data_IF_644439964742
#
_entry.id   IF_644439964742
#
_cell.length_a   1.000
_cell.length_b   1.000
_cell.length_c   1.000
_cell.angle_alpha   90.00
_cell.angle_beta   90.00
_cell.angle_gamma   90.00
#
_symmetry.space_group_name_H-M   'P 1'
#
loop_
_entity.id
_entity.type
_entity.pdbx_description
1 polymer ?
#
# COMPACT_ATOMS: atom_id res chain seq x y z
N UNK A 1 4.68 -5.91 29.81
CA UNK A 1 4.60 -5.43 28.87
C UNK A 1 3.95 -6.77 28.17
N UNK A 2 2.49 -6.91 27.89
CA UNK A 2 1.66 -8.01 27.28
C UNK A 2 1.52 -7.88 25.74
N UNK A 3 2.71 -8.26 24.95
CA UNK A 3 2.82 -8.53 23.57
C UNK A 3 1.35 -9.26 23.20
N UNK A 4 0.39 -8.89 22.86
CA UNK A 4 -0.92 -9.79 22.10
C UNK A 4 -0.27 -10.42 20.92
N UNK A 5 -0.59 -11.71 20.89
CA UNK A 5 0.17 -12.86 19.28
C UNK A 5 -0.88 -12.17 18.16
N UNK A 6 -1.99 -10.97 18.16
CA UNK A 6 -2.73 -10.74 17.16
C UNK A 6 -2.00 -9.57 16.29
N UNK A 7 -0.89 -9.05 16.43
CA UNK A 7 -0.12 -7.84 15.47
C UNK A 7 -0.34 -7.97 14.46
N UNK A 8 -1.24 -8.27 13.67
CA UNK A 8 -1.01 -7.78 12.16
C UNK A 8 -0.01 -7.37 11.52
N UNK A 9 1.23 -7.98 10.80
CA UNK A 9 1.97 -7.25 10.19
C UNK A 9 1.80 -5.96 8.86
N UNK A 10 1.79 -4.67 8.63
CA UNK A 10 1.38 -3.65 7.96
C UNK A 10 2.56 -2.89 7.23
N UNK A 11 1.99 -2.82 5.75
CA UNK A 11 3.63 -2.14 5.34
C UNK A 11 2.64 -0.86 4.62
N UNK A 12 3.01 0.09 4.76
CA UNK A 12 2.74 1.41 3.95
C UNK A 12 3.66 1.64 2.92
N UNK A 13 3.76 1.49 1.92
CA UNK A 13 4.27 2.25 0.71
C UNK A 13 3.87 3.20 0.15
N UNK A 14 4.79 4.38 0.42
CA UNK A 14 5.01 5.63 0.16
C UNK A 14 4.85 6.34 1.66
N UNK A 15 5.78 7.73 1.42
CA UNK A 15 5.92 8.39 3.20
C UNK A 15 5.49 9.87 2.70
N UNK A 16 4.57 10.14 1.77
CA UNK A 16 3.47 11.86 1.44
C UNK A 16 3.29 11.78 2.98
N UNK A 17 3.65 13.28 2.96
CA UNK A 17 2.74 14.27 4.08
C UNK A 17 1.43 13.99 4.29
N UNK A 18 0.77 13.63 3.10
CA UNK A 18 -0.99 13.98 3.25
C UNK A 18 -1.42 12.31 3.81
N UNK A 19 -0.99 11.27 3.08
CA UNK A 19 -2.11 9.70 3.31
C UNK A 19 -0.40 9.22 4.08
N UNK A 20 0.55 8.41 3.35
CA UNK A 20 1.40 7.88 4.02
C UNK A 20 2.22 7.61 5.28
N UNK A 21 2.34 8.93 5.45
CA UNK A 21 2.91 9.25 6.68
C UNK A 21 1.87 9.40 7.85
N UNK A 22 0.90 9.51 7.96
CA UNK A 22 -0.27 9.67 8.65
C UNK A 22 -0.83 8.32 8.78
N UNK A 23 -1.03 7.76 7.68
CA UNK A 23 -1.62 5.95 7.96
C UNK A 23 -0.29 5.31 8.68
N UNK A 24 1.00 5.72 8.50
CA UNK A 24 1.32 4.91 9.11
C UNK A 24 1.84 5.27 11.08
N UNK A 25 1.36 6.12 11.13
CA UNK A 25 1.07 6.75 12.53
C UNK A 25 -0.23 6.28 12.97
N UNK A 26 -0.79 6.34 12.38
CA UNK A 26 -2.57 6.28 12.60
C UNK A 26 -2.18 4.28 13.50
N UNK A 27 -1.85 3.58 11.86
CA UNK A 27 -1.81 2.44 12.64
C UNK A 27 -1.06 2.10 13.45
N UNK A 28 0.22 2.73 13.76
CA UNK A 28 0.90 1.99 15.07
C UNK A 28 -0.12 2.65 16.44
N UNK A 29 -0.34 4.02 16.15
CA UNK A 29 -2.12 3.98 17.22
C UNK A 29 -2.85 2.87 17.68
N UNK A 30 -2.96 1.80 16.72
CA UNK A 30 -4.07 1.05 16.81
C UNK A 30 -3.24 -0.34 16.95
N UNK A 31 -1.88 -0.46 18.10
CA UNK A 31 -0.91 -1.18 18.02
C UNK A 31 -0.15 -2.54 16.90
N UNK A 32 -0.49 -1.86 15.80
CA UNK A 32 -0.20 -2.52 14.39
C UNK A 32 1.59 -2.42 14.29
N UNK A 33 2.27 -3.39 13.98
CA UNK A 33 3.66 -3.35 13.50
C UNK A 33 3.51 -2.91 12.13
N UNK A 34 4.05 -1.40 11.97
CA UNK A 34 3.88 -1.08 10.30
C UNK A 34 5.24 -0.55 10.20
N UNK A 35 5.49 -1.36 9.04
CA UNK A 35 7.05 -1.24 8.12
C UNK A 35 7.17 -0.08 7.23
N UNK A 36 7.30 1.15 6.45
CA UNK A 36 7.56 1.77 5.64
C UNK A 36 8.00 1.71 4.89
N UNK A 37 8.00 1.56 2.96
CA UNK A 37 8.42 1.47 2.02
C UNK A 37 9.05 2.76 1.45
N UNK A 38 9.97 3.33 1.07
CA UNK A 38 9.58 4.45 -0.03
C UNK A 38 10.80 3.98 -0.98
N UNK A 39 11.33 5.00 -2.16
CA UNK A 39 11.59 4.81 -3.72
C UNK A 39 13.26 4.44 -3.34
N UNK A 40 14.41 4.45 -1.94
CA UNK A 40 15.11 4.29 -1.37
C UNK A 40 15.45 3.18 -0.87
N UNK A 41 14.11 2.34 -0.21
CA UNK A 41 14.11 1.06 0.40
C UNK A 41 14.56 -0.18 -0.30
N UNK A 42 15.67 -0.82 0.05
CA UNK A 42 16.36 -1.49 -0.69
C UNK A 42 15.91 -3.05 -0.71
N UNK A 43 15.25 -3.85 -1.81
CA UNK A 43 14.75 -4.95 -1.83
C UNK A 43 12.95 -4.59 -0.89
N UNK A 44 11.88 -4.11 -1.76
CA UNK A 44 10.70 -3.45 -0.99
C UNK A 44 9.68 -4.85 -1.10
N UNK A 45 10.46 -5.78 -1.93
CA UNK A 45 9.26 -7.01 -2.30
C UNK A 45 9.60 -7.83 -0.70
N UNK A 46 10.88 -7.99 -0.48
CA UNK A 46 11.23 -8.72 1.14
C UNK A 46 10.39 -8.76 2.20
N UNK A 47 10.65 -6.65 2.17
CA UNK A 47 9.39 -6.04 3.19
C UNK A 47 7.55 -6.11 3.23
N UNK A 48 7.40 -6.41 2.17
CA UNK A 48 6.12 -6.44 2.02
C UNK A 48 5.54 -7.86 1.96
N UNK A 49 6.25 -8.43 1.81
CA UNK A 49 5.77 -10.46 1.36
C UNK A 49 5.40 -10.89 2.42
N UNK A 50 5.78 -10.55 4.12
CA UNK A 50 4.83 -10.91 5.14
C UNK A 50 3.83 -10.51 5.43
N UNK A 51 3.16 -9.24 4.44
CA UNK A 51 2.19 -8.38 5.50
C UNK A 51 1.21 -8.73 4.88
N UNK A 52 0.62 -8.85 6.10
CA UNK A 52 -1.52 -9.02 6.28
C UNK A 52 -1.64 -8.02 5.32
N UNK A 53 -1.75 -6.75 5.50
CA UNK A 53 -1.81 -5.68 5.07
C UNK A 53 -1.01 -4.69 4.34
N UNK A 54 -0.89 -4.55 3.20
CA UNK A 54 -0.66 -3.74 2.79
C UNK A 54 -0.91 -2.44 1.41
N UNK A 55 -0.53 -0.83 2.30
CA UNK A 55 -1.18 0.32 1.75
C UNK A 55 -0.21 1.23 0.53
N UNK A 56 -0.88 0.95 -0.57
CA UNK A 56 -0.13 1.64 -1.55
C UNK A 56 -0.61 3.18 -1.77
N UNK A 57 0.27 4.36 -1.53
CA UNK A 57 0.03 5.64 -1.72
C UNK A 57 1.36 6.20 -2.27
N UNK A 58 1.48 5.35 -3.53
CA UNK A 58 2.38 5.84 -4.95
C UNK A 58 1.30 6.11 -5.65
N UNK A 59 1.81 7.28 -6.47
CA UNK A 59 1.28 7.42 -7.78
C UNK A 59 1.84 7.10 -8.86
N UNK A 60 2.21 6.39 -8.87
CA UNK A 60 3.00 5.46 -9.80
C UNK A 60 2.92 3.87 -10.22
N UNK A 61 1.95 3.97 -11.51
CA UNK A 61 1.75 2.62 -11.60
C UNK A 61 2.25 1.52 -11.66
N UNK A 62 1.69 0.49 -11.62
CA UNK A 62 2.38 -1.18 -11.35
C UNK A 62 3.81 -1.22 -10.43
N UNK A 63 3.59 -0.09 -9.55
CA UNK A 63 4.83 -0.37 -8.50
C UNK A 63 4.53 -1.57 -7.33
N UNK A 64 3.32 -1.60 -6.92
CA UNK A 64 3.27 -2.83 -6.34
C UNK A 64 2.64 -4.01 -7.32
N UNK A 65 3.92 -5.38 -7.30
CA UNK A 65 3.14 -6.80 -7.99
C UNK A 65 3.10 -7.78 -7.04
N UNK A 66 2.60 -8.61 -7.81
CA UNK A 66 1.79 -9.73 -7.25
C UNK A 66 2.31 -10.77 -5.94
N UNK A 67 3.48 -10.61 -7.06
CA UNK A 67 4.57 -11.90 -6.32
C UNK A 67 5.52 -10.69 -5.28
N UNK A 68 4.86 -9.61 -4.82
CA UNK A 68 5.16 -9.02 -3.61
C UNK A 68 4.67 -8.79 -2.49
N UNK A 69 3.64 -9.85 -2.54
CA UNK A 69 2.29 -9.67 -1.54
C UNK A 69 2.21 -11.19 -1.05
N UNK A 70 1.87 -11.16 0.11
CA UNK A 70 1.56 -12.86 0.62
C UNK A 70 0.29 -13.07 -0.04
N UNK A 71 -0.14 -14.32 -0.22
CA UNK A 71 -1.46 -14.78 -0.21
C UNK A 71 -2.49 -14.62 0.48
N UNK A 72 -3.38 -14.11 0.10
CA UNK A 72 -4.91 -13.24 0.68
C UNK A 72 -4.60 -12.78 1.88
N UNK A 73 -3.45 -11.57 1.26
CA UNK A 73 -3.26 -10.12 2.12
C UNK A 73 -4.24 -9.16 1.67
N UNK A 74 -4.84 -7.77 2.38
CA UNK A 74 -5.67 -6.99 2.32
C UNK A 74 -4.72 -5.68 1.71
N UNK A 75 -5.46 -5.70 0.21
CA UNK A 75 -4.34 -4.66 -0.35
C UNK A 75 -5.13 -3.20 -0.26
N UNK A 76 -5.08 -1.75 0.03
CA UNK A 76 -5.69 -1.02 -0.26
C UNK A 76 -4.83 0.44 -1.23
N UNK A 77 -5.05 0.56 -2.23
CA UNK A 77 -4.47 1.50 -3.42
C UNK A 77 -5.20 2.79 -3.04
N UNK A 78 -4.69 3.81 -3.00
CA UNK A 78 -5.07 5.29 -2.88
C UNK A 78 -4.09 5.66 -3.68
N UNK A 79 -3.23 5.32 -4.28
CA UNK A 79 -2.11 6.03 -5.55
C UNK A 79 -2.76 6.55 -6.70
N UNK A 80 -2.87 7.98 -6.60
CA UNK A 80 -3.25 8.31 -7.89
C UNK A 80 -2.47 9.06 -8.95
N UNK A 81 -2.46 8.41 -10.58
CA UNK A 81 -1.64 8.73 -11.46
C UNK A 81 -2.84 9.48 -12.15
N UNK A 82 -2.18 10.64 -12.78
CA UNK A 82 -2.80 11.67 -14.15
C UNK A 82 -1.94 10.90 -15.17
N UNK A 83 -3.52 10.54 -16.14
CA UNK A 83 -3.26 10.25 -17.41
C UNK A 83 -3.55 11.54 -18.40
N UNK A 84 -2.35 11.72 -19.26
CA UNK A 84 -2.85 12.85 -20.57
C UNK A 84 -4.40 11.75 -21.24
N UNK A 85 -5.18 12.23 -21.38
CA UNK A 85 -5.93 12.21 -22.45
C UNK A 85 -6.51 13.46 -23.10
N UNK A 86 -6.19 12.87 -24.74
CA UNK A 86 -6.18 14.46 -25.76
C UNK A 86 -7.33 14.84 -25.27
N UNK A 87 -7.51 16.28 -25.20
CA UNK A 87 -8.07 17.55 -24.57
C UNK A 87 -7.92 17.92 -23.03
N UNK A 88 -7.18 16.88 -21.99
CA UNK A 88 -7.22 17.17 -20.71
C UNK A 88 -6.22 16.37 -19.68
N UNK A 89 -6.07 16.50 -18.44
CA UNK A 89 -5.63 16.15 -17.43
C UNK A 89 -6.39 15.11 -16.61
N UNK A 90 -7.16 14.04 -16.89
CA UNK A 90 -7.73 13.40 -16.02
C UNK A 90 -6.89 12.54 -14.86
N UNK A 91 -7.15 12.73 -13.95
CA UNK A 91 -6.70 12.06 -12.75
C UNK A 91 -7.66 10.61 -12.68
N UNK A 92 -6.57 8.98 -12.94
CA UNK A 92 -7.71 7.93 -12.44
C UNK A 92 -6.62 7.03 -11.47
N UNK A 93 -7.28 6.44 -10.74
CA UNK A 93 -7.01 5.84 -9.76
C UNK A 93 -6.78 4.07 -10.03
N UNK A 94 -5.36 3.77 -10.67
CA UNK A 94 -4.75 2.71 -11.47
C UNK A 94 -4.82 1.53 -10.40
N UNK A 95 -5.99 0.61 -9.93
CA UNK A 95 -5.89 -0.26 -8.90
C UNK A 95 -5.91 -1.81 -10.56
N UNK A 96 -4.40 -2.45 -10.02
CA UNK A 96 -4.33 -3.59 -10.43
C UNK A 96 -5.07 -4.92 -9.39
N UNK A 97 -6.19 -5.22 -10.49
CA UNK A 97 -6.67 -6.58 -9.63
C UNK A 97 -5.55 -7.54 -9.42
N UNK A 98 -5.60 -8.13 -8.07
CA UNK A 98 -4.43 -9.15 -7.85
C UNK A 98 -4.98 -10.36 -7.57
N UNK A 99 -4.66 -10.90 -8.90
CA UNK A 99 -5.26 -12.67 -8.10
C UNK A 99 -5.19 -13.33 -6.88
N UNK A 100 -6.23 -13.49 -6.47
CA UNK A 100 -6.39 -13.97 -4.69
C UNK A 100 -5.91 -13.11 -3.77
N UNK A 101 -5.63 -11.74 -4.20
CA UNK A 101 -6.03 -11.18 -2.75
C UNK A 101 -7.09 -10.17 -2.59
N UNK A 102 -7.36 -9.65 -1.37
CA UNK A 102 -8.78 -8.65 -1.31
C UNK A 102 -8.03 -7.25 -1.52
N UNK A 103 -8.35 -6.77 -3.07
CA UNK A 103 -7.87 -5.38 -3.17
C UNK A 103 -9.12 -4.55 -3.02
N UNK A 104 -8.92 -3.20 -2.07
CA UNK A 104 -9.70 -2.48 -1.72
C UNK A 104 -9.18 -1.05 -3.09
N UNK A 105 -10.12 -0.55 -4.06
CA UNK A 105 -9.79 0.48 -4.50
C UNK A 105 -11.16 1.68 -4.35
N UNK A 106 -10.87 2.49 -4.70
CA UNK A 106 -11.93 3.43 -5.41
C UNK A 106 -12.51 2.74 -6.34
N UNK A 107 -14.03 2.64 -6.44
CA UNK A 107 -14.75 2.31 -8.25
C UNK A 107 -14.36 3.72 -9.02
N UNK A 108 -13.90 3.33 -10.03
CA UNK A 108 -13.54 4.32 -11.64
C UNK A 108 -14.46 4.96 -11.74
#
# INVERSE_FOLDING_TARGET
MVWNSLVRKQVVIGRSKIVGLHTSLLLQRYHATVSVVHAMTKNPEQVTSGADIVISDVGVPNIVRDCWLKLGAIVSDTGTHSVKVDDGLYSYIWCQQLPGKRTFSKPC
#
